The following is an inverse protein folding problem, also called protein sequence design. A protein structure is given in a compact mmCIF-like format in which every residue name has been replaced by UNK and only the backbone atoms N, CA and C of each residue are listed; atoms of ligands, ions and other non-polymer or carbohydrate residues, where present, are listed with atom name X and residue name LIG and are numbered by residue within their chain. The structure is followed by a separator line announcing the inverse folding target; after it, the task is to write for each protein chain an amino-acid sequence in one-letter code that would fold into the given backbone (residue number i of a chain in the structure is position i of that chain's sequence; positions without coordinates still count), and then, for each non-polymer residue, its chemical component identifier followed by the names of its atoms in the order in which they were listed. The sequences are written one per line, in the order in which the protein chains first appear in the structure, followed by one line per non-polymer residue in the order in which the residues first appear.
data_IF_270246424368
#
_entry.id   IF_270246424368
#
_cell.length_a   1.000
_cell.length_b   1.000
_cell.length_c   1.000
_cell.angle_alpha   90.00
_cell.angle_beta   90.00
_cell.angle_gamma   90.00
#
_symmetry.space_group_name_H-M   'P 1'
#
loop_
_entity.id
_entity.type
_entity.pdbx_description
1 polymer ?
#
# COMPACT_ATOMS: atom_id res chain seq x y z
N UNK A 1 -20.92 14.48 -41.55
CA UNK A 1 -20.85 14.17 -40.57
C UNK A 1 -21.79 12.78 -40.22
N UNK A 2 -21.55 11.60 -40.92
CA UNK A 2 -22.28 10.45 -41.18
C UNK A 2 -21.58 9.25 -40.41
N UNK A 3 -20.12 9.18 -40.44
CA UNK A 3 -19.26 8.14 -40.14
C UNK A 3 -19.63 6.99 -38.85
N UNK A 4 -19.61 8.37 -37.92
CA UNK A 4 -20.38 7.81 -36.05
C UNK A 4 -21.62 7.43 -35.93
N UNK A 5 -23.01 7.82 -36.95
CA UNK A 5 -24.21 6.89 -37.36
C UNK A 5 -24.11 5.52 -37.77
N UNK A 6 -22.98 5.19 -38.84
CA UNK A 6 -22.73 4.12 -39.20
C UNK A 6 -22.75 2.98 -38.84
N UNK A 7 -21.45 3.18 -37.86
CA UNK A 7 -20.75 2.26 -36.85
C UNK A 7 -21.47 1.98 -36.09
N UNK A 8 -22.55 3.10 -35.39
CA UNK A 8 -22.99 2.86 -34.41
C UNK A 8 -24.74 1.91 -34.93
N UNK A 9 -24.60 1.35 -36.41
CA UNK A 9 -25.92 0.84 -37.03
C UNK A 9 -25.75 -0.59 -36.64
N UNK A 10 -24.21 -0.84 -36.82
CA UNK A 10 -24.00 -2.68 -37.79
C UNK A 10 -23.17 -3.15 -36.47
N UNK A 11 -22.29 -2.49 -35.59
CA UNK A 11 -21.01 -2.47 -34.58
C UNK A 11 -21.00 -2.65 -33.20
N UNK A 12 -22.72 -1.95 -32.47
CA UNK A 12 -23.02 -2.17 -31.49
C UNK A 12 -22.34 -2.79 -30.02
N UNK A 13 -22.20 -3.89 -30.57
CA UNK A 13 -21.28 -5.19 -29.40
C UNK A 13 -20.46 -4.69 -29.95
N UNK A 14 -19.02 -4.33 -30.38
CA UNK A 14 -18.07 -4.48 -30.95
C UNK A 14 -17.49 -3.66 -30.16
N UNK A 15 -18.23 -2.18 -30.23
CA UNK A 15 -17.98 -0.71 -29.83
C UNK A 15 -18.03 -1.25 -28.26
N UNK A 16 -18.89 -1.53 -27.61
CA UNK A 16 -19.59 -1.62 -26.38
C UNK A 16 -18.02 -3.09 -25.18
N UNK A 17 -18.03 -4.09 -26.27
CA UNK A 17 -16.86 -4.91 -25.94
C UNK A 17 -15.45 -4.00 -25.80
N UNK A 18 -15.20 -2.83 -26.64
CA UNK A 18 -13.97 -1.99 -27.18
C UNK A 18 -14.11 -1.20 -25.58
N UNK A 19 -15.22 -0.31 -25.12
CA UNK A 19 -15.22 0.19 -24.45
C UNK A 19 -15.26 -0.55 -22.79
N UNK A 20 -15.81 -1.69 -22.68
CA UNK A 20 -15.30 -2.74 -21.88
C UNK A 20 -13.96 -2.95 -21.52
N UNK A 21 -13.28 -3.07 -22.54
CA UNK A 21 -11.79 -3.65 -22.67
C UNK A 21 -10.83 -2.39 -22.04
N UNK A 22 -11.36 -1.71 -22.38
CA UNK A 22 -10.65 -0.05 -22.15
C UNK A 22 -11.05 0.22 -21.12
N UNK A 23 -12.02 0.33 -20.17
CA UNK A 23 -12.34 0.08 -18.33
C UNK A 23 -10.91 -0.50 -18.18
N UNK A 24 -11.61 -2.30 -18.15
CA UNK A 24 -10.61 -2.72 -17.52
C UNK A 24 -8.85 -2.91 -17.39
N UNK A 25 -8.57 -1.86 -18.45
CA UNK A 25 -7.51 -1.49 -18.89
C UNK A 25 -6.52 -0.59 -18.11
N UNK A 26 -7.19 0.09 -17.82
CA UNK A 26 -7.37 1.42 -17.14
C UNK A 26 -7.17 1.04 -15.93
N UNK A 27 -8.15 -0.18 -15.28
CA UNK A 27 -8.37 -0.38 -14.00
C UNK A 27 -7.28 -1.03 -13.46
N UNK A 28 -6.79 -2.21 -14.26
CA UNK A 28 -5.31 -2.67 -14.09
C UNK A 28 -3.94 -1.84 -13.84
N UNK A 29 -4.38 -0.31 -14.88
CA UNK A 29 -3.40 -0.10 -15.04
C UNK A 29 -2.86 1.19 -13.60
N UNK A 30 -4.32 1.54 -13.30
CA UNK A 30 -4.43 2.45 -12.18
C UNK A 30 -3.68 1.45 -11.25
N UNK A 31 -4.55 0.09 -10.75
CA UNK A 31 -3.89 -0.40 -9.78
C UNK A 31 -2.47 -0.92 -9.93
N UNK A 32 -1.92 -1.57 -11.10
CA UNK A 32 -0.60 -1.53 -10.93
C UNK A 32 0.36 0.12 -10.70
N UNK A 33 -0.28 0.72 -10.98
CA UNK A 33 0.67 2.08 -11.00
C UNK A 33 0.27 2.19 -9.10
N UNK A 34 -0.59 2.03 -8.47
CA UNK A 34 -0.38 2.62 -7.12
C UNK A 34 -0.03 0.91 -6.23
N UNK A 35 0.07 -0.33 -6.89
CA UNK A 35 1.26 -1.25 -6.57
C UNK A 35 2.65 -0.74 -6.79
N UNK A 36 2.89 -0.36 -7.85
CA UNK A 36 4.69 0.07 -8.32
C UNK A 36 5.08 1.26 -7.29
N UNK A 37 4.21 2.01 -7.50
CA UNK A 37 4.60 3.19 -6.38
C UNK A 37 4.82 2.90 -5.52
N UNK A 38 3.70 2.26 -4.34
CA UNK A 38 3.64 1.27 -3.27
C UNK A 38 5.29 0.28 -3.16
N UNK A 39 5.80 0.56 -4.45
CA UNK A 39 6.99 -0.77 -4.12
C UNK A 39 7.83 0.28 -4.81
N UNK A 40 8.10 1.34 -5.23
CA UNK A 40 9.18 2.21 -6.07
C UNK A 40 9.59 3.43 -5.12
N UNK A 41 9.02 3.36 -3.71
CA UNK A 41 9.74 4.26 -2.87
C UNK A 41 10.81 3.97 -2.13
N UNK A 42 12.08 5.07 -2.55
CA UNK A 42 13.48 4.63 -2.44
C UNK A 42 14.13 4.31 -0.72
N UNK A 43 13.06 4.07 0.20
CA UNK A 43 12.47 4.20 1.58
C UNK A 43 13.13 2.46 1.86
N UNK A 44 12.71 1.71 1.03
CA UNK A 44 12.89 -0.07 0.89
C UNK A 44 14.48 -0.47 0.82
N UNK A 45 15.33 0.32 0.98
CA UNK A 45 16.56 -0.03 0.87
C UNK A 45 17.19 -0.68 2.13
N UNK A 46 16.31 -0.61 3.52
CA UNK A 46 16.68 -1.37 4.90
C UNK A 46 15.40 -2.04 4.78
N UNK A 47 15.55 -3.66 5.46
CA UNK A 47 14.68 -4.83 5.55
C UNK A 47 13.30 -4.23 5.47
N UNK A 48 12.10 -4.55 4.25
CA UNK A 48 10.88 -3.83 4.32
C UNK A 48 10.11 -4.86 5.66
N UNK A 49 9.33 -4.00 6.06
CA UNK A 49 8.66 -4.26 7.94
C UNK A 49 7.62 -5.31 7.23
N UNK A 50 7.64 -6.67 7.43
CA UNK A 50 6.76 -7.60 7.00
C UNK A 50 5.38 -7.48 8.05
N UNK A 51 4.10 -8.18 7.64
CA UNK A 51 3.05 -7.88 9.01
C UNK A 51 3.16 -8.76 9.63
N UNK A 52 3.87 -10.12 9.34
CA UNK A 52 4.23 -10.82 10.64
C UNK A 52 5.02 -10.28 11.78
N UNK A 53 5.94 -9.33 11.46
CA UNK A 53 7.11 -8.50 12.02
C UNK A 53 6.48 -7.69 13.27
N UNK A 54 7.33 -7.52 14.60
CA UNK A 54 7.03 -6.95 15.54
C UNK A 54 7.51 -5.72 15.58
N UNK A 55 7.21 -4.73 16.07
CA UNK A 55 7.53 -3.57 16.38
C UNK A 55 8.81 -3.16 16.92
N UNK A 56 9.21 -4.42 18.30
CA UNK A 56 9.87 -4.39 18.59
C UNK A 56 11.72 -4.88 17.80
N UNK A 57 11.09 -5.92 17.18
CA UNK A 57 11.77 -6.77 15.99
C UNK A 57 12.65 -5.47 15.22
N UNK A 58 11.63 -4.70 14.71
CA UNK A 58 11.79 -3.82 14.06
C UNK A 58 12.36 -2.51 14.48
N UNK A 59 12.39 -2.39 15.13
CA UNK A 59 13.11 -1.06 16.01
C UNK A 59 14.67 -1.74 16.51
N UNK A 60 14.88 -2.99 17.05
CA UNK A 60 16.00 -3.70 16.44
C UNK A 60 16.81 -3.57 15.09
N UNK A 61 16.24 -3.74 14.45
CA UNK A 61 17.12 -3.87 13.12
C UNK A 61 17.11 -2.58 12.56
N UNK A 62 16.59 -1.53 13.10
CA UNK A 62 17.14 0.06 12.64
C UNK A 62 17.39 0.50 14.04
N UNK A 63 18.21 0.02 15.05
CA UNK A 63 18.98 0.72 16.07
C UNK A 63 17.76 2.00 16.91
N UNK A 64 16.73 1.46 17.13
CA UNK A 64 15.61 2.25 17.68
C UNK A 64 15.32 1.93 18.92
N UNK A 65 14.36 2.88 19.93
CA UNK A 65 14.13 2.66 21.01
C UNK A 65 12.50 1.42 20.57
N UNK A 66 12.79 0.05 21.04
CA UNK A 66 11.13 -0.54 20.82
C UNK A 66 9.81 -0.23 21.61
N UNK A 67 9.85 0.68 22.42
CA UNK A 67 9.07 1.31 23.45
C UNK A 67 8.30 1.94 22.98
N UNK A 68 9.57 3.36 22.20
CA UNK A 68 9.13 4.54 21.36
C UNK A 68 8.17 4.09 20.27
N UNK A 69 8.53 2.78 19.25
CA UNK A 69 8.03 2.45 18.04
C UNK A 69 6.62 1.99 18.92
N UNK A 70 6.30 1.12 19.71
CA UNK A 70 5.30 0.63 20.15
C UNK A 70 4.04 1.45 20.66
N UNK A 71 4.86 2.53 21.29
CA UNK A 71 3.53 3.57 21.87
C UNK A 71 2.94 4.82 20.43
N UNK A 72 4.11 5.03 19.71
CA UNK A 72 4.10 5.31 18.46
C UNK A 72 2.59 4.75 17.34
N UNK A 73 2.67 3.29 17.22
CA UNK A 73 2.13 2.57 16.43
C UNK A 73 0.77 2.20 17.70
N UNK A 74 0.16 2.67 18.50
CA UNK A 74 -1.01 2.56 19.55
C UNK A 74 -0.69 0.94 20.08
N UNK A 75 0.08 0.23 20.14
CA UNK A 75 0.54 -1.17 20.77
C UNK A 75 1.20 -1.30 21.98
N UNK A 76 0.08 -1.97 23.00
CA UNK A 76 0.43 -1.84 24.32
C UNK A 76 2.17 -1.97 25.01
N UNK A 77 2.91 -1.03 25.38
CA UNK A 77 4.18 -1.82 25.57
C UNK A 77 4.95 -3.12 26.73
N UNK A 78 5.40 -3.80 25.69
CA UNK A 78 5.77 -5.17 26.33
C UNK A 78 5.11 -6.40 25.83
N UNK A 79 3.57 -6.33 25.17
CA UNK A 79 3.03 -7.15 24.40
C UNK A 79 3.32 -7.17 22.74
N UNK A 80 4.11 -8.99 22.87
CA UNK A 80 4.50 -9.17 21.45
C UNK A 80 3.33 -9.49 20.27
N UNK A 81 2.65 -7.76 20.02
CA UNK A 81 1.88 -7.75 18.36
C UNK A 81 2.56 -7.66 17.52
N UNK A 82 1.79 -8.77 16.87
CA UNK A 82 2.24 -8.53 15.20
C UNK A 82 1.84 -6.92 14.54
N UNK A 83 2.47 -6.63 13.31
CA UNK A 83 2.16 -5.21 13.03
C UNK A 83 0.56 -5.36 12.47
N UNK A 84 0.11 -7.17 11.64
CA UNK A 84 -0.77 -7.79 11.52
C UNK A 84 -2.49 -7.81 12.69
N UNK A 85 -1.34 -7.39 13.80
CA UNK A 85 -2.62 -7.43 15.53
C UNK A 85 -2.46 -6.19 15.17
N UNK A 86 -2.11 -5.27 15.31
CA UNK A 86 -2.72 -4.22 15.34
C UNK A 86 -2.82 -3.37 14.74
N UNK A 87 -2.80 -3.90 13.45
CA UNK A 87 -3.70 -3.57 12.33
C UNK A 87 -5.32 -4.27 12.29
N UNK A 88 -5.57 -4.91 12.71
CA UNK A 88 -6.75 -5.80 12.91
C UNK A 88 -7.30 -5.10 14.46
N UNK A 89 -6.73 -4.35 15.60
CA UNK A 89 -6.94 -3.97 16.24
C UNK A 89 -7.31 -2.57 16.73
N UNK A 90 -6.91 -1.60 15.55
CA UNK A 90 -6.97 -0.28 14.85
C UNK A 90 -8.07 -0.13 13.34
N UNK A 91 -8.30 -1.84 12.81
CA UNK A 91 -9.48 -1.74 12.23
C UNK A 91 -9.06 -1.29 10.87
N UNK A 92 -7.87 -1.08 10.34
CA UNK A 92 -7.02 -0.54 9.42
C UNK A 92 -6.50 -1.39 8.53
N UNK A 93 -5.98 -1.63 7.34
CA UNK A 93 -5.25 -2.26 5.96
C UNK A 93 -3.82 -2.06 7.11
N UNK A 94 -3.36 -3.24 7.07
CA UNK A 94 -1.75 -3.39 7.73
C UNK A 94 -0.69 -2.52 6.81
N UNK A 95 -0.72 -2.57 5.53
CA UNK A 95 -0.05 -1.80 4.66
C UNK A 95 -0.17 -0.02 5.32
N UNK A 96 -1.03 0.30 5.88
CA UNK A 96 -1.24 1.35 6.32
C UNK A 96 -0.42 1.60 7.78
N UNK A 97 -0.25 0.69 8.57
CA UNK A 97 0.50 0.40 9.73
C UNK A 97 1.73 0.38 9.73
N UNK A 98 2.19 -0.44 8.05
CA UNK A 98 3.81 -0.47 7.76
C UNK A 98 4.21 1.20 6.99
N UNK A 99 2.98 1.87 6.55
CA UNK A 99 3.50 2.79 5.99
C UNK A 99 3.94 4.18 6.67
N UNK A 100 2.66 4.47 7.69
CA UNK A 100 3.33 5.02 9.24
C UNK A 100 4.21 5.30 9.79
N UNK A 101 4.64 3.48 9.90
CA UNK A 101 5.79 3.47 10.85
C UNK A 101 6.98 3.52 9.93
N UNK A 102 7.16 3.51 8.97
CA UNK A 102 8.22 3.25 7.73
C UNK A 102 8.21 5.16 7.73
N UNK A 103 7.28 5.66 7.18
CA UNK A 103 7.09 7.22 7.36
C UNK A 103 7.86 8.38 8.98
N UNK A 104 7.81 7.49 10.07
CA UNK A 104 8.36 7.64 11.27
C UNK A 104 9.92 7.25 10.93
N UNK A 105 10.37 5.93 10.66
CA UNK A 105 11.59 5.99 10.41
C UNK A 105 12.12 6.54 9.37
N UNK A 106 11.99 7.17 8.48
CA UNK A 106 12.56 7.90 7.78
C UNK A 106 12.81 9.17 7.79
N UNK A 107 11.49 9.73 8.33
CA UNK A 107 11.63 10.70 9.10
C UNK A 107 12.79 11.83 10.03
N UNK A 108 12.97 10.39 11.31
CA UNK A 108 14.01 10.79 11.81
C UNK A 108 15.43 10.40 11.13
N UNK A 109 15.80 9.92 10.45
CA UNK A 109 17.06 9.05 9.50
C UNK A 109 17.62 10.40 9.05
N UNK A 110 16.89 11.70 8.50
CA UNK A 110 17.34 13.36 8.49
C UNK A 110 18.08 14.19 9.19
N UNK A 111 17.57 13.53 9.99
CA UNK A 111 18.45 14.55 11.72
C UNK A 111 19.37 14.36 12.60
#
# INVERSE_FOLDING_TARGET
MSAIRHLWAHHRPVLLLFFGAAAVTVFFLARLTLFALYWSDPAHRNLAPEPWMTPGYIAHSWGRDPEELARHLGAAPGRRMTLEDIARARGVPVAEVIAELTAHLTTDADR
#
